data_IF_205019049153
#
_entry.id   IF_205019049153
#
_cell.length_a   1.000
_cell.length_b   1.000
_cell.length_c   1.000
_cell.angle_alpha   90.00
_cell.angle_beta   90.00
_cell.angle_gamma   90.00
#
_symmetry.space_group_name_H-M   'P 1'
#
loop_
_entity.id
_entity.type
_entity.pdbx_description
1 polymer ?
#
# COMPACT_ATOMS: atom_id res chain seq x y z
N UNK A 1 12.75 -5.02 0.93
CA UNK A 1 11.20 -5.06 0.23
C UNK A 1 10.31 -6.00 0.55
N UNK A 2 10.36 -7.33 -0.05
CA UNK A 2 9.58 -8.30 0.14
C UNK A 2 8.63 -8.50 1.83
N UNK A 3 9.52 -8.29 2.82
CA UNK A 3 9.65 -8.62 4.35
C UNK A 3 8.62 -7.25 5.09
N UNK A 4 8.67 -6.10 4.31
CA UNK A 4 8.03 -4.71 4.77
C UNK A 4 6.58 -5.05 4.47
N UNK A 5 6.01 -5.67 3.20
CA UNK A 5 4.92 -5.78 3.11
C UNK A 5 4.06 -6.97 3.85
N UNK A 6 4.49 -8.06 3.78
CA UNK A 6 4.51 -9.42 5.02
C UNK A 6 4.49 -9.24 6.34
N UNK A 7 4.70 -8.00 6.68
CA UNK A 7 5.36 -8.01 8.11
C UNK A 7 3.99 -6.69 8.69
N UNK A 8 3.75 -6.34 7.77
CA UNK A 8 2.50 -5.46 8.40
C UNK A 8 0.95 -6.21 8.07
N UNK A 9 0.83 -7.32 7.32
CA UNK A 9 0.17 -8.10 7.20
C UNK A 9 0.24 -9.17 8.50
N UNK A 10 1.24 -9.67 9.36
CA UNK A 10 1.61 -9.95 10.14
C UNK A 10 1.13 -9.32 11.26
N UNK A 11 1.53 -8.45 11.80
CA UNK A 11 1.43 -7.56 12.71
C UNK A 11 0.20 -7.54 12.96
N UNK A 12 -0.82 -7.61 12.26
CA UNK A 12 -2.20 -7.12 11.67
C UNK A 12 -3.45 -8.09 12.06
N UNK A 13 -2.65 -9.56 12.07
CA UNK A 13 -2.86 -11.01 12.42
C UNK A 13 -2.34 -11.34 13.80
N UNK A 14 -1.65 -10.56 14.54
CA UNK A 14 -1.27 -10.90 15.98
C UNK A 14 0.12 -11.86 15.75
N UNK A 15 0.71 -11.44 15.07
CA UNK A 15 2.15 -12.24 15.30
C UNK A 15 3.94 -11.33 15.59
N UNK A 16 2.57 -11.10 16.17
CA UNK A 16 4.33 -10.02 17.59
C UNK A 16 5.57 -10.67 17.03
N UNK A 17 5.54 -11.52 17.40
CA UNK A 17 7.55 -12.51 17.74
C UNK A 17 7.64 -12.49 16.15
N UNK A 18 7.35 -12.73 15.22
CA UNK A 18 7.78 -13.11 14.06
C UNK A 18 8.33 -11.87 13.33
N UNK A 19 7.34 -10.83 13.72
CA UNK A 19 7.72 -9.37 13.29
C UNK A 19 8.73 -8.88 13.86
N UNK A 20 8.94 -9.08 15.32
CA UNK A 20 10.23 -8.28 15.70
C UNK A 20 11.73 -9.31 15.67
N UNK A 21 11.46 -10.32 15.44
CA UNK A 21 12.83 -11.15 14.84
C UNK A 21 12.85 -10.39 13.54
N UNK A 22 12.14 -10.91 12.51
CA UNK A 22 12.41 -10.46 11.12
C UNK A 22 12.61 -8.94 11.24
N UNK A 23 12.30 -8.06 11.67
CA UNK A 23 12.81 -6.52 11.84
C UNK A 23 14.08 -6.83 12.33
N UNK A 24 14.51 -6.67 13.38
CA UNK A 24 15.95 -7.19 13.92
C UNK A 24 16.84 -7.84 13.20
N UNK A 25 16.64 -9.34 12.29
CA UNK A 25 16.89 -9.33 11.45
C UNK A 25 17.34 -8.89 10.42
N UNK A 26 16.41 -8.24 9.99
CA UNK A 26 16.83 -6.87 8.43
C UNK A 26 17.40 -5.75 8.88
N UNK A 27 17.31 -5.25 10.50
CA UNK A 27 18.18 -4.46 11.04
C UNK A 27 19.87 -4.29 11.41
N UNK A 28 20.14 -5.55 11.52
CA UNK A 28 21.50 -6.15 12.10
C UNK A 28 22.17 -6.54 10.59
N UNK A 29 21.53 -6.89 9.57
CA UNK A 29 22.04 -7.23 8.49
C UNK A 29 22.65 -6.01 7.75
N UNK A 30 21.10 -4.65 7.78
CA UNK A 30 21.51 -3.39 7.18
C UNK A 30 22.66 -2.47 7.79
N UNK A 31 22.88 -3.04 9.17
CA UNK A 31 23.94 -1.90 9.65
C UNK A 31 25.64 -2.30 9.17
N UNK A 32 25.54 -3.44 7.90
CA UNK A 32 26.69 -3.35 6.89
C UNK A 32 27.01 -2.22 6.18
N UNK A 33 25.86 -1.68 5.86
CA UNK A 33 25.80 -0.26 5.10
C UNK A 33 26.36 0.67 6.01
N UNK A 34 26.25 0.68 7.30
CA UNK A 34 27.16 2.00 8.28
C UNK A 34 26.43 3.00 7.85
N UNK A 35 25.20 3.11 7.45
CA UNK A 35 24.33 4.90 6.94
C UNK A 35 23.09 4.91 6.78
N UNK A 36 22.15 3.48 7.68
CA UNK A 36 20.34 3.74 7.57
C UNK A 36 20.07 3.01 6.68
N UNK A 37 20.83 2.64 5.29
CA UNK A 37 20.38 2.27 4.12
C UNK A 37 20.16 0.42 4.72
N UNK A 38 18.60 0.17 4.39
CA UNK A 38 18.33 -0.80 4.38
C UNK A 38 18.57 -2.06 3.19
N UNK A 39 19.08 -3.03 3.55
CA UNK A 39 19.35 -3.85 2.56
C UNK A 39 18.53 -4.54 2.13
N UNK A 40 18.48 -4.56 0.69
CA UNK A 40 17.58 -5.75 -0.48
C UNK A 40 17.75 -6.93 -0.40
N UNK A 41 19.24 -7.93 -0.67
CA UNK A 41 19.20 -9.29 -0.38
C UNK A 41 20.82 -9.64 0.39
N UNK A 42 20.30 -10.79 1.01
CA UNK A 42 21.37 -11.15 1.80
C UNK A 42 21.19 -12.98 1.25
N UNK A 43 22.62 -13.31 0.98
CA UNK A 43 22.52 -14.57 0.91
C UNK A 43 22.70 -15.30 2.33
N UNK A 44 22.40 -16.77 2.37
CA UNK A 44 22.12 -17.90 3.75
C UNK A 44 24.00 -17.74 4.45
N UNK A 45 24.69 -17.21 3.75
CA UNK A 45 25.90 -17.13 4.58
C UNK A 45 25.88 -15.89 4.96
N UNK A 46 25.28 -15.04 5.07
CA UNK A 46 25.41 -13.71 5.46
C UNK A 46 26.08 -12.52 4.73
N UNK A 47 26.35 -12.51 3.59
CA UNK A 47 27.07 -12.26 2.14
C UNK A 47 25.64 -11.31 1.76
N UNK A 48 25.49 -9.77 2.19
CA UNK A 48 24.83 -8.50 1.58
C UNK A 48 25.49 -8.72 0.19
N UNK A 49 24.47 -8.77 -0.78
CA UNK A 49 24.90 -8.99 -1.86
C UNK A 49 24.31 -7.40 -3.07
N UNK A 50 23.30 -6.96 -2.60
CA UNK A 50 22.91 -5.66 -3.22
C UNK A 50 22.72 -4.87 -1.29
N UNK A 51 23.45 -4.06 -1.75
CA UNK A 51 23.30 -2.74 -0.20
C UNK A 51 21.45 -2.11 -0.68
N UNK A 52 20.75 -2.39 -1.24
CA UNK A 52 19.81 -1.42 -0.77
C UNK A 52 19.50 -0.63 -2.06
N UNK A 53 17.98 -1.24 -2.62
CA UNK A 53 17.18 -0.23 -3.40
C UNK A 53 16.61 1.11 -2.94
N UNK A 54 15.98 1.85 -3.80
CA UNK A 54 15.58 3.07 -2.62
C UNK A 54 14.57 3.19 -2.18
N UNK A 55 13.67 2.35 -2.60
CA UNK A 55 12.45 2.61 -1.89
C UNK A 55 12.29 1.36 -0.43
N UNK A 56 13.11 0.78 -0.05
CA UNK A 56 13.36 -0.28 1.56
C UNK A 56 13.49 0.76 2.11
N UNK A 57 14.42 1.59 2.47
CA UNK A 57 14.53 2.19 3.69
C UNK A 57 13.65 2.98 3.88
N UNK A 58 12.91 4.21 2.88
CA UNK A 58 11.41 4.94 3.78
C UNK A 58 10.37 3.69 3.95
N UNK A 59 10.16 2.41 2.88
CA UNK A 59 9.29 1.28 3.21
C UNK A 59 9.48 0.62 5.16
N UNK A 60 10.83 0.22 4.88
CA UNK A 60 11.17 0.35 6.59
C UNK A 60 11.15 1.09 7.77
N UNK A 61 11.14 2.26 7.71
CA UNK A 61 10.68 3.59 8.45
C UNK A 61 9.34 3.27 8.74
N UNK A 62 8.38 3.07 7.76
CA UNK A 62 7.03 2.97 8.02
C UNK A 62 6.43 1.84 8.27
N UNK A 63 7.10 0.82 8.21
CA UNK A 63 6.58 -0.27 9.06
C UNK A 63 7.05 -0.18 10.72
N UNK A 64 8.31 0.28 11.17
CA UNK A 64 8.38 0.49 12.20
C UNK A 64 7.39 1.45 13.12
N UNK A 65 6.90 2.37 12.24
CA UNK A 65 6.02 2.72 12.68
C UNK A 65 4.48 2.32 13.04
N UNK A 66 4.26 1.40 11.62
CA UNK A 66 3.13 0.63 12.22
C UNK A 66 3.25 -0.64 12.95
N UNK A 67 4.06 -1.07 13.24
CA UNK A 67 4.10 -1.86 14.34
C UNK A 67 4.29 -1.37 15.51
N UNK A 68 4.59 0.04 15.58
CA UNK A 68 4.34 0.42 16.90
C UNK A 68 3.10 0.95 17.07
N UNK A 69 2.26 1.36 15.86
CA UNK A 69 0.60 1.72 16.20
C UNK A 69 0.10 0.82 16.93
N UNK A 70 0.40 -1.17 16.03
CA UNK A 70 -0.15 -1.98 16.75
C UNK A 70 0.11 -2.09 18.36
N UNK A 71 1.44 -1.82 18.69
CA UNK A 71 2.00 -2.11 20.17
C UNK A 71 2.57 -1.38 21.23
N UNK A 72 1.94 -0.61 20.71
CA UNK A 72 2.29 0.79 21.67
C UNK A 72 4.05 0.67 22.35
N UNK A 73 4.57 -0.55 22.16
CA UNK A 73 6.01 -0.91 22.21
C UNK A 73 6.78 0.53 22.39
N UNK A 74 6.94 1.24 23.29
CA UNK A 74 7.92 2.70 22.89
C UNK A 74 9.71 2.14 23.09
N UNK A 75 9.85 1.32 23.59
CA UNK A 75 11.05 0.38 23.84
C UNK A 75 11.68 0.17 22.59
N UNK A 76 10.82 -0.72 21.73
CA UNK A 76 10.72 -0.95 20.59
C UNK A 76 11.25 0.30 19.12
N UNK A 77 10.15 1.20 19.54
CA UNK A 77 10.28 2.51 18.62
C UNK A 77 11.72 3.36 19.00
N UNK A 78 12.45 3.45 20.31
CA UNK A 78 13.86 4.32 20.53
C UNK A 78 14.92 3.18 20.40
N UNK A 79 14.65 2.03 19.99
CA UNK A 79 15.51 0.79 19.66
C UNK A 79 16.09 1.21 18.01
N UNK A 80 14.77 1.64 17.11
CA UNK A 80 15.37 1.34 15.85
C UNK A 80 15.01 2.93 15.09
N UNK A 81 14.69 3.97 16.24
CA UNK A 81 14.48 4.90 15.68
C UNK A 81 16.05 6.06 15.30
N UNK A 82 17.06 5.22 16.05
CA UNK A 82 18.09 6.43 15.18
C UNK A 82 18.56 5.45 13.71
N UNK A 83 18.82 4.42 13.32
CA UNK A 83 18.57 3.84 11.97
C UNK A 83 18.02 4.26 11.43
N UNK A 84 16.55 4.72 11.39
CA UNK A 84 15.67 5.21 10.55
C UNK A 84 16.15 7.03 10.40
N UNK A 85 16.45 8.03 11.11
CA UNK A 85 17.45 8.81 11.57
C UNK A 85 18.25 9.02 10.13
N UNK A 86 19.10 7.99 10.53
CA UNK A 86 20.38 7.65 9.47
C UNK A 86 19.81 7.63 8.06
N UNK A 87 18.61 6.53 7.93
CA UNK A 87 18.25 6.23 6.64
C UNK A 87 17.60 7.59 5.82
N UNK A 88 16.77 7.86 6.85
CA UNK A 88 16.53 9.21 5.85
C UNK A 88 17.13 10.34 5.79
N UNK A 89 18.21 10.38 6.25
CA UNK A 89 19.32 11.34 6.00
C UNK A 89 19.98 11.06 4.58
N UNK A 90 20.57 9.09 4.69
CA UNK A 90 21.14 9.12 3.52
C UNK A 90 20.12 9.08 1.96
N UNK A 91 19.01 8.96 2.73
CA UNK A 91 17.77 8.94 1.31
C UNK A 91 17.85 10.17 1.19
N UNK A 92 18.20 11.73 1.65
CA UNK A 92 17.85 12.69 1.28
C UNK A 92 19.03 13.09 0.73
N UNK A 93 19.99 13.31 1.18
CA UNK A 93 21.62 13.52 1.08
C UNK A 93 22.30 13.38 -0.02
N UNK A 94 22.22 12.17 -0.41
CA UNK A 94 23.02 11.29 -0.92
C UNK A 94 21.93 11.46 -2.50
N UNK A 95 21.09 11.14 -2.34
CA UNK A 95 19.78 10.03 -3.47
C UNK A 95 18.70 11.71 -4.11
N UNK A 96 18.63 12.37 -3.38
CA UNK A 96 18.36 13.30 -4.07
C UNK A 96 18.80 14.42 -4.84
N UNK A 97 19.78 14.33 -6.47
CA UNK A 97 20.72 14.92 -6.28
C UNK A 97 20.29 16.45 -6.99
N UNK A 98 19.45 16.48 -7.40
CA UNK A 98 18.59 18.08 -8.22
C UNK A 98 18.25 18.84 -7.26
N UNK A 99 18.00 18.48 -5.76
CA UNK A 99 17.33 18.56 -4.79
C UNK A 99 15.35 18.92 -4.43
N UNK A 100 14.84 18.22 -5.51
CA UNK A 100 13.56 18.44 -6.08
C UNK A 100 12.65 17.19 -4.53
N UNK A 101 13.27 17.32 -3.95
CA UNK A 101 12.59 16.29 -2.87
C UNK A 101 12.71 14.42 -3.41
N UNK A 102 12.56 14.35 -4.76
CA UNK A 102 12.24 13.49 -4.79
C UNK A 102 13.64 12.14 -5.26
N UNK A 103 13.97 11.04 -4.11
CA UNK A 103 15.23 10.44 -4.75
C UNK A 103 14.95 9.57 -5.96
N UNK A 104 16.26 10.04 -6.47
CA UNK A 104 16.83 9.05 -7.84
C UNK A 104 17.32 7.61 -7.66
N UNK A 105 16.58 6.60 -8.19
CA UNK A 105 16.81 5.38 -8.44
C UNK A 105 15.74 4.25 -8.31
N UNK A 106 16.58 3.06 -8.68
CA UNK A 106 15.60 1.81 -8.46
C UNK A 106 14.37 1.75 -7.43
N UNK A 107 13.66 1.99 -7.59
CA UNK A 107 12.42 1.26 -6.34
C UNK A 107 11.68 0.08 -6.68
N UNK A 108 10.54 -0.50 -6.57
CA UNK A 108 10.05 -1.84 -7.05
C UNK A 108 10.02 -1.94 -7.78
N UNK A 109 10.03 -1.29 -8.83
CA UNK A 109 10.23 -1.68 -10.35
C UNK A 109 11.53 -1.54 -10.71
N UNK A 110 12.00 -2.17 -11.25
CA UNK A 110 13.73 -2.36 -11.53
C UNK A 110 13.57 -2.39 -13.15
N UNK A 111 13.49 -0.97 -14.13
CA UNK A 111 13.29 -0.95 -15.09
C UNK A 111 14.79 -0.69 -15.86
N UNK A 112 15.86 -1.60 -16.33
CA UNK A 112 17.09 -1.19 -16.66
C UNK A 112 17.06 -0.09 -17.18
N UNK A 113 17.84 0.75 -17.08
CA UNK A 113 18.26 2.21 -17.62
C UNK A 113 17.16 3.26 -17.22
N UNK A 114 16.53 3.12 -16.04
CA UNK A 114 15.35 4.10 -15.50
C UNK A 114 15.95 3.95 -14.07
N UNK A 115 17.05 4.51 -13.97
CA UNK A 115 17.25 5.04 -12.65
C UNK A 115 16.99 6.93 -11.96
N UNK A 116 15.98 6.63 -12.63
CA UNK A 116 15.03 8.36 -12.32
C UNK A 116 14.61 8.21 -11.14
N UNK A 117 13.64 9.60 -10.98
CA UNK A 117 12.59 9.78 -9.85
C UNK A 117 11.48 8.65 -10.08
N UNK A 118 11.33 7.73 -9.31
CA UNK A 118 10.11 6.82 -9.39
C UNK A 118 8.78 7.13 -8.80
N UNK A 119 7.78 6.97 -8.98
CA UNK A 119 6.64 7.53 -8.35
C UNK A 119 6.59 6.27 -6.88
N UNK A 120 6.78 5.46 -6.87
CA UNK A 120 6.91 4.54 -5.96
C UNK A 120 7.72 4.56 -4.68
N UNK A 121 9.15 5.46 -5.57
CA UNK A 121 10.44 5.92 -4.29
C UNK A 121 9.67 7.25 -3.98
N UNK A 122 9.25 8.37 -4.45
CA UNK A 122 8.27 9.16 -3.81
C UNK A 122 7.44 9.15 -2.77
N UNK A 123 6.56 8.16 -3.57
CA UNK A 123 4.86 8.01 -2.09
C UNK A 123 5.82 7.38 -1.03
N UNK A 124 6.74 6.35 -1.02
CA UNK A 124 7.17 5.61 0.14
C UNK A 124 7.78 6.86 0.89
N UNK A 125 8.78 7.88 0.55
CA UNK A 125 9.23 8.51 0.76
C UNK A 125 8.90 9.28 1.53
N UNK A 126 7.74 9.91 1.28
CA UNK A 126 6.49 10.80 1.92
C UNK A 126 5.80 9.99 3.11
N UNK A 127 5.93 8.86 2.47
CA UNK A 127 5.11 8.11 3.91
C UNK A 127 5.77 7.75 5.01
N UNK A 128 7.31 7.77 4.76
CA UNK A 128 8.43 7.80 5.87
C UNK A 128 8.52 8.53 6.83
N UNK A 129 8.53 9.95 5.92
CA UNK A 129 8.70 11.32 6.62
C UNK A 129 7.58 11.41 7.50
N UNK A 130 6.20 11.14 7.11
CA UNK A 130 4.95 11.39 7.75
C UNK A 130 4.67 10.55 9.08
N UNK A 131 5.48 9.47 8.65
CA UNK A 131 5.72 8.24 10.03
C UNK A 131 6.80 9.04 11.09
N UNK A 132 8.02 8.90 10.74
CA UNK A 132 8.76 9.77 11.26
C UNK A 132 8.94 11.24 11.83
N UNK A 133 8.06 11.69 11.49
CA UNK A 133 7.32 12.94 11.75
C UNK A 133 6.43 12.44 13.24
N UNK A 134 5.54 11.23 13.72
CA UNK A 134 5.15 10.87 14.48
C UNK A 134 6.30 10.29 15.28
N UNK A 135 6.76 9.61 15.14
CA UNK A 135 7.93 9.18 15.85
C UNK A 135 8.53 9.49 16.27
N UNK A 136 8.80 10.75 16.34
CA UNK A 136 9.69 11.92 16.55
C UNK A 136 8.90 13.00 17.53
N UNK A 137 7.55 13.02 17.58
CA UNK A 137 6.51 13.35 18.73
C UNK A 137 6.68 12.04 19.72
N UNK A 138 5.87 11.21 19.61
CA UNK A 138 6.39 10.26 20.30
C UNK A 138 7.65 9.93 21.42
N UNK A 139 8.52 10.28 20.78
CA UNK A 139 9.70 9.93 21.33
C UNK A 139 10.47 11.39 22.07
N UNK A 140 9.62 12.43 21.86
CA UNK A 140 10.33 13.98 22.10
C UNK A 140 11.10 15.05 21.52
N UNK A 141 11.88 14.58 20.67
CA UNK A 141 12.23 15.07 19.57
C UNK A 141 11.45 16.06 18.67
N UNK A 142 10.76 16.52 19.26
CA UNK A 142 10.29 17.90 18.84
C UNK A 142 10.68 18.61 17.09
N UNK A 143 12.36 19.13 17.45
CA UNK A 143 12.93 19.43 16.41
C UNK A 143 12.63 18.48 15.44
N UNK A 144 13.13 17.53 15.55
CA UNK A 144 12.67 16.62 14.17
C UNK A 144 11.91 16.60 13.59
N UNK A 145 10.93 16.28 14.03
CA UNK A 145 9.48 16.39 14.27
C UNK A 145 8.61 17.25 13.04
N UNK A 146 8.76 18.77 13.59
CA UNK A 146 8.35 19.71 12.21
C UNK A 146 9.07 19.85 11.33
N UNK A 147 9.98 19.53 10.91
CA UNK A 147 10.66 19.31 9.15
C UNK A 147 10.49 18.34 8.64
N UNK A 148 10.14 17.00 8.80
CA UNK A 148 9.77 15.44 9.12
C UNK A 148 8.55 15.84 8.57
N UNK A 149 7.65 16.30 9.12
CA UNK A 149 5.82 16.56 8.70
C UNK A 149 5.97 17.82 7.47
N UNK A 150 6.97 19.06 7.92
CA UNK A 150 6.72 19.72 6.72
C UNK A 150 7.11 19.34 5.34
N UNK A 151 8.04 18.12 5.49
CA UNK A 151 8.85 17.67 4.50
C UNK A 151 7.78 16.86 3.34
N UNK A 152 7.32 15.74 4.30
CA UNK A 152 6.00 14.79 4.12
C UNK A 152 4.72 16.03 3.25
N UNK A 153 4.57 16.76 3.64
CA UNK A 153 3.29 17.76 3.63
C UNK A 153 3.76 18.25 1.67
N UNK A 154 4.76 18.94 1.82
CA UNK A 154 5.08 19.03 0.52
C UNK A 154 5.76 18.05 -0.72
N UNK A 155 5.86 17.02 -0.24
CA UNK A 155 6.14 15.81 -1.10
C UNK A 155 4.82 15.31 -1.48
N UNK A 156 3.95 15.15 -0.66
CA UNK A 156 2.52 14.48 -0.83
C UNK A 156 1.45 16.06 -2.05
N UNK A 157 2.15 17.49 -1.58
CA UNK A 157 1.58 18.59 -2.68
C UNK A 157 2.23 18.07 -4.41
N UNK A 158 3.90 17.81 -4.19
CA UNK A 158 4.46 17.37 -5.15
C UNK A 158 4.34 16.72 -6.35
N UNK A 159 3.66 15.16 -5.60
CA UNK A 159 3.27 13.46 -6.00
C UNK A 159 2.56 14.28 -6.25
N UNK A 160 1.45 14.75 -5.95
CA UNK A 160 -0.20 15.02 -6.59
C UNK A 160 -0.01 15.89 -7.42
N UNK A 161 1.02 17.11 -7.78
CA UNK A 161 0.81 18.13 -8.97
C UNK A 161 1.96 17.24 -10.37
N UNK A 162 2.97 16.68 -10.02
CA UNK A 162 4.25 16.59 -10.87
C UNK A 162 4.16 15.25 -11.13
N UNK A 163 3.29 14.23 -10.40
CA UNK A 163 3.42 13.07 -11.18
C UNK A 163 2.34 12.80 -12.04
N UNK A 164 1.16 13.44 -11.45
CA UNK A 164 -0.54 13.47 -12.15
C UNK A 164 -0.40 13.70 -13.53
N UNK A 165 -0.65 12.66 -14.34
CA UNK A 165 -0.59 12.86 -16.09
C UNK A 165 -1.84 12.79 -16.54
N UNK A 166 -2.88 14.02 -16.54
CA UNK A 166 -4.24 14.31 -17.14
C UNK A 166 -4.44 13.24 -18.27
N UNK A 167 -3.59 13.31 -19.21
CA UNK A 167 -4.09 13.18 -20.81
C UNK A 167 -4.05 10.86 -20.23
N UNK A 168 -3.35 10.70 -19.13
CA UNK A 168 -3.40 9.04 -18.97
C UNK A 168 -4.39 9.01 -17.95
N UNK A 169 -4.58 10.31 -17.53
CA UNK A 169 -5.96 9.49 -16.17
C UNK A 169 -5.01 8.90 -15.03
N UNK A 170 -3.54 9.35 -14.40
CA UNK A 170 -3.24 8.24 -13.68
C UNK A 170 -2.04 9.31 -13.29
N UNK A 171 -1.30 8.56 -12.58
CA UNK A 171 0.18 9.03 -12.37
C UNK A 171 1.09 8.24 -13.36
N UNK A 172 2.38 8.95 -13.44
CA UNK A 172 3.48 8.87 -14.46
C UNK A 172 3.71 7.67 -12.98
N UNK A 173 4.99 6.77 -14.28
CA UNK A 173 5.66 5.97 -13.85
C UNK A 173 7.15 6.29 -12.99
N UNK A 174 7.53 7.68 -13.59
CA UNK A 174 8.49 8.34 -13.28
C UNK A 174 8.60 9.78 -13.96
N UNK A 175 9.53 10.81 -12.97
CA UNK A 175 9.92 11.84 -13.76
C UNK A 175 11.29 11.73 -14.52
N UNK A 176 11.42 12.56 -15.25
CA UNK A 176 12.77 12.44 -16.45
C UNK A 176 12.72 14.02 -17.39
N UNK A 177 13.83 13.42 -18.35
CA UNK A 177 14.17 14.99 -19.05
C UNK A 177 13.28 14.21 -20.39
N UNK A 178 12.91 14.95 -21.06
CA UNK A 178 12.41 14.14 -22.77
C UNK A 178 13.50 13.44 -23.56
N UNK A 179 14.74 13.72 -23.02
CA UNK A 179 15.97 12.84 -23.83
C UNK A 179 16.01 11.60 -22.71
N UNK A 180 15.67 11.37 -21.76
CA UNK A 180 15.61 10.08 -21.17
C UNK A 180 14.73 9.63 -21.57
N UNK A 181 13.13 9.72 -21.81
CA UNK A 181 12.11 9.45 -21.66
C UNK A 181 12.62 8.82 -23.50
N UNK A 182 12.88 9.46 -24.33
CA UNK A 182 13.36 8.79 -26.03
C UNK A 182 14.20 7.93 -25.78
N UNK A 183 14.93 7.59 -25.05
CA UNK A 183 15.70 6.57 -25.14
C UNK A 183 14.92 5.36 -24.73
N UNK A 184 14.27 5.60 -23.40
CA UNK A 184 13.18 4.34 -22.90
C UNK A 184 11.89 3.81 -23.65
N UNK A 185 11.22 4.90 -24.25
CA UNK A 185 10.68 4.25 -25.24
C UNK A 185 11.16 3.54 -26.29
N UNK A 186 11.95 3.90 -27.04
CA UNK A 186 12.71 3.14 -27.86
C UNK A 186 13.03 1.75 -27.42
N UNK A 187 13.54 1.45 -26.51
CA UNK A 187 13.76 0.04 -25.68
C UNK A 187 11.86 -0.87 -25.24
N UNK A 188 10.88 0.30 -25.10
CA UNK A 188 9.70 -0.23 -24.28
C UNK A 188 9.29 -0.68 -26.11
N UNK A 189 9.08 0.28 -27.43
CA UNK A 189 8.19 0.01 -28.35
C UNK A 189 9.10 -1.73 -29.24
N UNK A 190 10.29 -1.83 -28.44
CA UNK A 190 10.83 -3.50 -28.93
C UNK A 190 9.73 -4.27 -28.40
N UNK A 191 10.38 -4.24 -26.95
CA UNK A 191 9.64 -5.33 -26.00
C UNK A 191 8.18 -5.10 -26.09
N UNK A 192 7.64 -4.51 -26.87
CA UNK A 192 5.73 -4.37 -27.16
C UNK A 192 5.38 -5.41 -27.85
N UNK A 193 6.71 -4.82 -29.23
CA UNK A 193 6.85 -5.70 -30.39
C UNK A 193 6.97 -7.15 -30.31
N UNK A 194 7.99 -7.34 -29.62
CA UNK A 194 8.77 -8.76 -29.00
C UNK A 194 6.93 -9.52 -28.89
N UNK A 195 5.84 -8.89 -27.92
CA UNK A 195 5.40 -9.59 -27.11
C UNK A 195 4.23 -9.26 -27.94
N UNK A 196 4.53 -9.30 -29.28
CA UNK A 196 3.17 -8.57 -30.24
C UNK A 196 2.17 -8.13 -29.34
N UNK A 197 2.60 -6.89 -29.18
CA UNK A 197 1.17 -5.67 -28.60
C UNK A 197 1.07 -5.07 -29.26
N UNK A 198 0.23 -4.82 -30.21
CA UNK A 198 0.06 -3.64 -31.19
C UNK A 198 -0.41 -2.78 -30.70
N UNK A 199 -1.24 -2.75 -29.96
CA UNK A 199 -1.72 -1.35 -29.50
C UNK A 199 -0.82 -0.71 -28.23
N UNK A 200 -0.03 -1.20 -27.52
CA UNK A 200 1.25 -0.79 -26.97
C UNK A 200 2.33 0.24 -27.68
N UNK A 201 2.55 -0.65 -29.00
CA UNK A 201 3.30 -0.29 -30.04
C UNK A 201 2.54 1.32 -30.57
N UNK A 202 1.54 1.48 -31.11
CA UNK A 202 0.91 2.06 -31.24
C UNK A 202 1.11 3.31 -30.01
N UNK A 203 0.11 2.97 -29.22
CA UNK A 203 0.19 4.26 -27.75
C UNK A 203 1.82 4.79 -27.68
N UNK A 204 2.86 3.92 -27.72
CA UNK A 204 4.08 4.16 -27.31
C UNK A 204 4.83 4.88 -28.81
N UNK A 205 4.11 4.47 -29.89
CA UNK A 205 4.87 5.40 -30.91
C UNK A 205 4.44 6.74 -31.19
N UNK A 206 2.75 6.95 -30.57
CA UNK A 206 2.28 8.42 -30.81
C UNK A 206 3.11 9.21 -29.58
N UNK A 207 3.23 8.49 -28.45
CA UNK A 207 3.87 9.29 -27.40
C UNK A 207 5.05 9.82 -27.91
N UNK A 208 6.12 8.62 -28.54
CA UNK A 208 7.70 9.21 -29.08
C UNK A 208 6.99 10.47 -29.62
N UNK A 209 6.55 10.64 -30.85
CA UNK A 209 5.95 12.00 -32.04
C UNK A 209 5.86 12.74 -31.06
N UNK A 210 5.05 13.00 -30.01
CA UNK A 210 4.31 14.15 -29.10
C UNK A 210 5.84 14.31 -28.63
N UNK A 211 6.78 13.75 -27.90
CA UNK A 211 7.83 14.07 -26.94
C UNK A 211 9.04 14.23 -27.91
N UNK A 212 8.71 14.17 -29.30
CA UNK A 212 10.17 14.17 -30.14
C UNK A 212 9.82 15.81 -30.31
N UNK A 213 8.49 17.04 -30.36
CA UNK A 213 8.47 17.91 -30.34
C UNK A 213 8.65 18.68 -29.39
N UNK A 214 9.13 18.42 -28.13
CA UNK A 214 9.70 19.04 -26.83
C UNK A 214 11.20 19.34 -26.67
N UNK A 215 11.43 20.11 -25.96
CA UNK A 215 12.73 20.65 -25.81
C UNK A 215 13.28 19.72 -24.98
N UNK A 216 14.64 18.99 -25.21
CA UNK A 216 15.48 17.79 -24.63
C UNK A 216 15.45 17.84 -23.25
N UNK A 217 15.90 19.17 -22.77
CA UNK A 217 15.87 19.34 -21.19
C UNK A 217 14.31 19.13 -20.43
N UNK A 218 13.40 19.25 -21.30
CA UNK A 218 11.79 19.59 -20.15
C UNK A 218 11.93 18.03 -19.51
N UNK A 219 11.35 18.63 -17.90
CA UNK A 219 11.64 17.58 -16.78
C UNK A 219 10.29 17.89 -17.22
N UNK A 220 9.44 16.54 -16.87
CA UNK A 220 8.04 16.47 -16.02
C UNK A 220 7.49 14.66 -16.09
N UNK A 221 6.68 13.88 -15.29
CA UNK A 221 6.07 12.80 -15.42
C UNK A 221 5.86 12.39 -16.81
N UNK A 222 6.10 10.89 -16.87
CA UNK A 222 6.27 10.40 -18.17
C UNK A 222 5.47 8.49 -17.89
N UNK A 223 4.40 8.67 -18.54
CA UNK A 223 3.52 7.30 -18.57
C UNK A 223 3.65 6.44 -19.67
N UNK A 224 4.45 5.31 -19.39
CA UNK A 224 5.14 4.87 -20.24
C UNK A 224 4.97 3.12 -20.37
N UNK A 225 5.10 2.62 -19.12
CA UNK A 225 4.98 1.65 -18.87
C UNK A 225 3.39 0.63 -18.15
N UNK A 226 2.48 1.75 -17.97
CA UNK A 226 1.39 1.86 -17.27
C UNK A 226 2.28 0.37 -15.86
N UNK A 227 2.78 0.63 -15.28
CA UNK A 227 3.29 0.00 -14.07
C UNK A 227 2.73 -0.26 -13.07
N UNK A 228 2.28 -1.81 -12.36
CA UNK A 228 1.20 -1.11 -10.89
C UNK A 228 1.81 -0.06 -10.02
N UNK A 229 3.06 0.69 -9.92
CA UNK A 229 3.75 1.26 -8.79
C UNK A 229 2.90 2.16 -9.15
N UNK A 230 2.28 2.85 -10.06
CA UNK A 230 1.58 4.13 -10.61
C UNK A 230 0.73 4.40 -9.29
N UNK A 231 -0.01 3.11 -8.73
CA UNK A 231 -0.85 3.23 -7.69
C UNK A 231 -0.26 3.33 -6.30
N UNK A 232 0.76 3.12 -5.86
CA UNK A 232 1.79 3.44 -4.69
C UNK A 232 0.76 4.76 -4.57
N UNK A 233 0.61 6.12 -4.90
CA UNK A 233 -0.06 7.21 -3.84
C UNK A 233 -1.32 6.54 -3.48
N UNK A 234 -1.94 5.79 -4.22
CA UNK A 234 -3.33 5.76 -3.70
C UNK A 234 -3.69 4.76 -2.74
N UNK A 235 -2.59 3.91 -2.94
CA UNK A 235 -2.18 2.60 -1.58
C UNK A 235 -1.47 2.98 -0.39
N UNK A 236 -0.84 4.49 -0.26
CA UNK A 236 -0.41 5.37 1.03
C UNK A 236 -1.41 6.16 1.04
N UNK A 237 -2.90 6.44 0.94
CA UNK A 237 -3.48 7.63 0.84
C UNK A 237 -3.53 9.14 0.80
N UNK A 238 -2.65 9.03 -0.05
CA UNK A 238 -1.79 10.36 -0.83
C UNK A 238 -2.23 11.12 -1.77
N UNK A 239 -2.77 10.18 -2.84
CA UNK A 239 -3.50 10.84 -3.85
C UNK A 239 -5.05 11.37 -3.49
N UNK A 240 -4.85 13.05 -3.88
CA UNK A 240 -6.07 13.37 -3.91
C UNK A 240 -7.29 12.79 -4.33
N UNK A 241 -8.77 12.94 -3.73
CA UNK A 241 -9.54 12.24 -3.73
C UNK A 241 -9.65 11.58 -4.95
N UNK A 242 -10.31 12.85 -5.20
CA UNK A 242 -10.59 13.10 -7.15
C UNK A 242 -9.66 12.27 -8.29
N UNK A 243 -8.20 12.55 -8.04
CA UNK A 243 -7.32 12.06 -8.73
C UNK A 243 -6.88 10.65 -8.71
N UNK A 244 -7.26 9.78 -7.19
CA UNK A 244 -7.22 8.46 -7.10
C UNK A 244 -8.75 7.74 -7.60
N UNK A 245 -9.83 8.29 -7.35
CA UNK A 245 -11.18 7.68 -8.18
C UNK A 245 -10.83 7.50 -9.80
N UNK A 246 -9.93 8.20 -10.24
CA UNK A 246 -10.06 8.67 -11.66
C UNK A 246 -8.71 7.21 -12.14
N UNK A 247 -8.04 7.21 -11.11
CA UNK A 247 -6.77 6.33 -11.18
C UNK A 247 -6.96 4.42 -11.39
N UNK A 248 -7.98 4.68 -10.20
CA UNK A 248 -8.80 3.07 -9.88
C UNK A 248 -9.32 2.67 -11.16
N UNK A 249 -10.51 3.75 -11.16
CA UNK A 249 -11.16 3.25 -12.22
C UNK A 249 -10.24 2.57 -13.78
N UNK A 250 -9.17 3.58 -14.10
CA UNK A 250 -8.35 3.44 -15.24
C UNK A 250 -7.65 2.46 -15.15
N UNK A 251 -7.02 1.66 -13.60
CA UNK A 251 -6.31 0.42 -13.18
C UNK A 251 -7.09 -0.60 -13.70
N UNK A 252 -8.33 -0.52 -13.62
CA UNK A 252 -9.04 -1.81 -14.00
C UNK A 252 -8.50 -2.29 -15.51
N UNK A 253 -8.32 -1.80 -16.56
CA UNK A 253 -8.02 -1.75 -17.90
C UNK A 253 -6.54 -3.21 -17.54
N UNK A 254 -6.13 -3.11 -16.54
CA UNK A 254 -4.94 -3.79 -16.67
C UNK A 254 -5.09 -4.81 -15.60
N UNK A 255 -6.21 -5.07 -15.66
CA UNK A 255 -6.13 -6.93 -14.89
C UNK A 255 -6.31 -7.77 -15.89
N UNK A 256 -6.19 -9.23 -15.35
CA UNK A 256 -6.70 -10.60 -15.85
C UNK A 256 -7.95 -11.18 -14.62
N UNK A 257 -8.68 -12.08 -14.96
CA UNK A 257 -9.25 -12.92 -14.05
C UNK A 257 -8.30 -13.64 -13.00
N UNK A 258 -7.12 -13.45 -12.79
CA UNK A 258 -6.37 -13.70 -11.32
C UNK A 258 -5.81 -12.82 -10.73
N UNK A 259 -5.90 -11.66 -11.22
CA UNK A 259 -5.56 -9.61 -10.55
C UNK A 259 -4.89 -9.00 -11.65
N UNK A 260 -3.74 -8.59 -11.06
CA UNK A 260 -3.06 -7.03 -11.83
C UNK A 260 -2.02 -7.05 -12.45
N UNK A 261 -1.71 -6.59 -13.70
CA UNK A 261 -0.45 -7.04 -14.77
C UNK A 261 0.36 -6.15 -13.90
N UNK A 262 1.60 -6.11 -13.57
CA UNK A 262 2.63 -6.27 -13.26
C UNK A 262 3.68 -4.97 -13.91
N UNK A 263 3.28 -4.85 -15.80
CA UNK A 263 3.10 -3.64 -16.36
C UNK A 263 2.18 -4.15 -17.64
N UNK A 264 1.46 -2.49 -17.49
CA UNK A 264 0.01 -2.66 -18.48
C UNK A 264 0.70 -2.98 -19.62
N UNK A 265 2.02 -2.97 -20.54
CA UNK A 265 2.64 -3.41 -21.60
C UNK A 265 1.85 -5.16 -21.70
N UNK A 266 1.83 -5.58 -20.52
CA UNK A 266 1.80 -6.88 -20.42
C UNK A 266 0.14 -7.45 -20.61
N UNK A 267 -0.62 -6.62 -20.50
CA UNK A 267 -2.13 -7.09 -21.01
C UNK A 267 -2.23 -7.71 -21.93
N UNK A 268 -2.99 -8.64 -22.07
CA UNK A 268 -3.63 -9.40 -23.43
C UNK A 268 -5.26 -9.44 -23.42
N UNK A 269 -5.71 -9.91 -24.46
CA UNK A 269 -7.26 -10.03 -24.81
C UNK A 269 -8.07 -10.97 -23.99
N UNK A 270 -7.07 -11.68 -22.83
CA UNK A 270 -7.50 -12.22 -21.57
C UNK A 270 -8.49 -11.43 -20.77
N UNK A 271 -7.65 -10.05 -21.18
CA UNK A 271 -8.64 -9.52 -19.92
C UNK A 271 -10.18 -8.93 -20.19
N UNK A 272 -10.59 -9.55 -21.07
CA UNK A 272 -12.21 -9.41 -21.49
C UNK A 272 -13.00 -11.26 -21.27
N UNK A 273 -12.47 -11.68 -20.69
CA UNK A 273 -13.10 -13.55 -20.73
C UNK A 273 -12.96 -13.51 -19.01
N UNK A 274 -14.48 -12.99 -18.64
CA UNK A 274 -14.82 -13.06 -17.47
C UNK A 274 -15.11 -14.73 -16.64
N UNK A 275 -14.71 -15.38 -17.50
CA UNK A 275 -15.07 -17.35 -17.02
C UNK A 275 -13.08 -17.16 -16.93
N UNK A 276 -12.79 -17.54 -15.57
CA UNK A 276 -11.46 -17.95 -15.02
C UNK A 276 -10.76 -19.22 -15.84
N UNK A 277 -11.51 -19.87 -16.78
CA UNK A 277 -10.55 -20.80 -17.79
C UNK A 277 -9.47 -20.24 -18.32
N UNK A 278 -8.09 -20.77 -18.10
CA UNK A 278 -7.57 -20.08 -18.63
C UNK A 278 -6.58 -21.52 -19.40
N UNK A 279 -6.46 -21.53 -20.83
CA UNK A 279 -5.83 -22.30 -21.75
C UNK A 279 -3.88 -21.80 -21.49
N UNK A 280 -3.28 -22.56 -21.15
CA UNK A 280 -2.24 -22.27 -20.88
C UNK A 280 -1.58 -22.39 -22.12
N UNK A 281 -0.76 -21.48 -22.16
CA UNK A 281 0.81 -21.93 -23.17
C UNK A 281 1.97 -23.38 -22.78
N UNK A 282 1.70 -24.23 -23.55
CA UNK A 282 2.68 -25.11 -23.12
C UNK A 282 4.07 -24.87 -22.84
N UNK A 283 4.41 -23.55 -23.33
CA UNK A 283 6.06 -23.05 -23.00
C UNK A 283 5.38 -22.01 -21.65
N UNK A 284 6.17 -22.11 -20.30
CA UNK A 284 5.96 -20.82 -20.02
C UNK A 284 6.52 -19.14 -20.12
N UNK A 285 5.40 -18.31 -20.06
CA UNK A 285 6.20 -16.93 -20.44
C UNK A 285 4.95 -15.83 -19.26
N UNK A 286 6.08 -14.78 -18.79
CA UNK A 286 5.20 -13.74 -17.85
C UNK A 286 4.29 -12.99 -18.65
N UNK A 287 4.43 -13.23 -20.31
CA UNK A 287 3.61 -12.56 -20.87
C UNK A 287 2.04 -12.99 -20.52
N UNK A 288 1.22 -12.00 -19.82
CA UNK A 288 -0.09 -12.43 -19.63
C UNK A 288 -0.06 -12.30 -18.09
N UNK A 289 1.01 -12.25 -17.30
CA UNK A 289 1.32 -12.82 -15.78
C UNK A 289 0.73 -11.83 -14.93
N UNK A 290 0.18 -12.44 -13.74
CA UNK A 290 -0.06 -11.26 -12.74
C UNK A 290 0.44 -11.56 -11.69
N UNK A 291 0.81 -10.50 -10.64
CA UNK A 291 1.22 -10.87 -9.68
C UNK A 291 0.46 -10.70 -8.38
N UNK A 292 0.22 -11.36 -7.15
CA UNK A 292 -0.48 -10.90 -5.41
C UNK A 292 0.34 -10.09 -5.40
N UNK A 293 1.40 -9.42 -5.01
CA UNK A 293 1.70 -8.33 -4.53
C UNK A 293 1.09 -6.93 -5.28
N UNK A 294 0.88 -6.72 -6.77
CA UNK A 294 0.37 -5.41 -7.34
C UNK A 294 -1.36 -5.90 -6.71
N UNK A 295 -1.95 -6.86 -7.25
CA UNK A 295 -3.16 -6.78 -6.97
C UNK A 295 -3.37 -6.99 -5.50
N UNK A 296 -2.44 -7.13 -3.96
CA UNK A 296 -2.67 -6.75 -3.10
C UNK A 296 -2.76 -5.00 -2.86
N UNK A 297 -1.49 -4.46 -2.83
CA UNK A 297 -1.64 -2.98 -3.52
C UNK A 297 -2.77 -2.32 -4.03
N UNK A 298 -3.50 -2.55 -5.21
CA UNK A 298 -4.42 -2.50 -5.73
C UNK A 298 -5.75 -2.72 -4.54
N UNK A 299 -5.82 -3.88 -4.27
CA UNK A 299 -6.93 -3.98 -3.01
C UNK A 299 -7.14 -2.55 -1.88
N UNK A 300 -5.54 -2.72 -1.22
CA UNK A 300 -5.77 -1.76 -0.30
C UNK A 300 -5.91 -0.35 -1.11
N UNK A 301 -5.64 0.28 -2.41
CA UNK A 301 -5.45 1.28 -2.86
C UNK A 301 -7.10 1.80 -2.86
N UNK A 302 -8.00 0.67 -3.28
CA UNK A 302 -9.42 0.73 -3.56
C UNK A 302 -10.08 1.43 -1.99
N UNK A 303 -9.90 -0.12 -1.43
CA UNK A 303 -10.44 0.62 0.24
C UNK A 303 -10.01 1.63 0.63
N UNK A 304 -8.70 2.29 0.48
CA UNK A 304 -8.58 3.27 1.44
C UNK A 304 -8.91 5.08 0.78
N UNK A 305 -9.97 4.21 -0.63
CA UNK A 305 -10.81 5.39 -1.19
C UNK A 305 -12.34 5.64 -1.14
N UNK A 306 -12.86 4.35 -0.09
CA UNK A 306 -14.09 4.05 0.83
C UNK A 306 -14.77 2.75 -0.80
N UNK A 307 -13.43 2.41 -1.65
CA UNK A 307 -14.21 1.20 -2.31
C UNK A 307 -14.32 0.19 -2.25
N UNK A 308 -15.01 -0.61 -0.99
CA UNK A 308 -14.55 -1.85 -0.53
C UNK A 308 -15.28 -3.46 -1.46
N UNK A 309 -16.39 -2.78 -2.22
CA UNK A 309 -16.61 -3.96 -3.67
C UNK A 309 -15.67 -4.31 -4.17
N UNK A 310 -14.75 -3.10 -4.61
CA UNK A 310 -13.46 -3.40 -5.83
C UNK A 310 -12.47 -3.76 -5.07
N UNK A 311 -12.64 -3.16 -4.25
CA UNK A 311 -10.98 -4.13 -2.80
C UNK A 311 -11.20 -5.40 -3.06
N UNK A 312 -12.94 -5.79 -2.62
CA UNK A 312 -13.16 -7.27 -2.42
C UNK A 312 -12.85 -7.84 -3.98
N UNK A 313 -12.89 -7.33 -4.99
CA UNK A 313 -13.16 -8.30 -6.34
C UNK A 313 -11.63 -8.34 -6.52
N UNK A 314 -10.33 -7.71 -6.03
CA UNK A 314 -9.30 -7.70 -6.39
C UNK A 314 -8.80 -8.73 -5.36
N UNK A 315 -9.19 -9.14 -4.18
CA UNK A 315 -8.66 -10.34 -3.14
C UNK A 315 -9.49 -11.74 -3.88
N UNK A 316 -10.77 -11.78 -4.06
CA UNK A 316 -11.23 -12.66 -5.24
C UNK A 316 -10.49 -13.25 -6.06
N UNK A 317 -10.30 -12.91 -7.17
CA UNK A 317 -9.18 -12.79 -8.25
C UNK A 317 -7.86 -13.23 -7.99
N UNK A 318 -7.32 -12.83 -6.58
CA UNK A 318 -6.31 -13.25 -6.49
C UNK A 318 -6.43 -15.12 -5.67
N UNK A 319 -7.85 -14.80 -5.02
CA UNK A 319 -8.43 -16.35 -4.48
C UNK A 319 -8.37 -17.75 -5.06
N UNK A 320 -8.77 -17.11 -6.52
CA UNK A 320 -9.03 -18.13 -7.60
C UNK A 320 -8.22 -18.82 -7.93
N UNK A 321 -6.44 -18.62 -7.85
CA UNK A 321 -5.55 -19.42 -7.71
C UNK A 321 -5.04 -20.14 -6.28
N UNK A 322 -6.00 -19.92 -5.06
CA UNK A 322 -5.91 -20.95 -4.12
C UNK A 322 -6.17 -21.68 -3.97
N UNK A 323 -4.86 -23.09 -4.12
CA UNK A 323 -5.20 -24.32 -4.13
C UNK A 323 -5.02 -24.79 -5.40
N UNK A 324 -4.39 -24.37 -6.59
CA UNK A 324 -4.65 -24.70 -7.90
C UNK A 324 -3.23 -25.33 -8.39
N UNK A 325 -2.24 -25.26 -8.02
CA UNK A 325 -0.83 -26.12 -7.94
C UNK A 325 -0.56 -26.37 -6.70
N UNK A 326 -0.52 -25.78 -5.64
CA UNK A 326 -0.03 -26.31 -4.43
C UNK A 326 -1.55 -26.34 -3.37
N UNK A 327 -1.41 -27.15 -2.56
CA UNK A 327 -3.25 -27.15 -1.88
C UNK A 327 -2.85 -26.37 -0.60
N UNK A 328 -3.75 -25.37 -0.46
CA UNK A 328 -3.85 -24.72 0.61
C UNK A 328 -2.83 -23.81 0.59
N UNK A 329 -2.64 -23.68 -0.35
CA UNK A 329 -1.68 -21.77 -0.76
C UNK A 329 -1.86 -21.78 -2.43
N UNK A 330 -1.17 -20.11 -2.24
CA UNK A 330 -1.45 -19.30 -3.81
C UNK A 330 0.25 -19.70 -4.48
N UNK A 331 0.10 -19.12 -5.59
CA UNK A 331 1.54 -19.24 -6.14
C UNK A 331 1.88 -17.44 -6.69
N UNK A 332 3.57 -16.88 -6.44
CA UNK A 332 3.64 -15.58 -6.49
C UNK A 332 2.83 -15.28 -8.05
N UNK A 333 3.21 -15.59 -8.94
CA UNK A 333 2.37 -16.02 -10.31
C UNK A 333 1.15 -16.38 -10.54
N UNK A 334 -0.07 -15.95 -11.10
CA UNK A 334 -1.00 -16.29 -11.31
C UNK A 334 -1.31 -16.99 -13.08
N UNK A 335 -1.66 -17.91 -13.31
CA UNK A 335 -2.29 -19.01 -12.59
C UNK A 335 -1.59 -20.08 -11.71
N UNK A 336 -0.49 -19.93 -11.74
CA UNK A 336 0.33 -21.58 -11.11
C UNK A 336 1.99 -21.10 -11.69
N UNK A 337 2.19 -20.04 -11.40
CA UNK A 337 3.57 -19.60 -11.51
C UNK A 337 4.60 -19.28 -10.57
N UNK A 338 6.54 -18.92 -10.73
CA UNK A 338 6.67 -18.48 -9.70
C UNK A 338 6.70 -19.38 -8.69
N UNK A 339 7.35 -18.54 -7.38
CA UNK A 339 7.82 -19.03 -6.13
C UNK A 339 6.53 -19.55 -5.67
N UNK A 340 6.26 -20.93 -4.65
CA UNK A 340 5.02 -21.37 -4.37
C UNK A 340 4.85 -20.73 -2.65
N UNK A 341 5.57 -19.82 -2.44
CA UNK A 341 5.70 -19.76 -1.28
C UNK A 341 5.34 -18.31 -1.07
N UNK A 342 4.96 -17.25 -1.32
CA UNK A 342 4.93 -15.96 -1.22
C UNK A 342 4.48 -15.33 0.25
N UNK A 343 5.12 -15.07 1.37
CA UNK A 343 4.47 -14.40 2.30
C UNK A 343 3.69 -12.78 2.46
N UNK A 344 4.39 -12.07 1.47
CA UNK A 344 3.74 -10.77 1.05
C UNK A 344 1.84 -10.75 0.54
N UNK A 345 1.68 -12.04 0.46
CA UNK A 345 0.17 -12.36 -0.06
C UNK A 345 -0.62 -12.11 1.09
N UNK A 346 -0.25 -12.15 2.38
CA UNK A 346 -0.87 -11.67 3.81
C UNK A 346 -1.16 -10.10 3.86
N UNK A 347 -0.39 -9.68 3.40
CA UNK A 347 -0.81 -8.23 2.72
C UNK A 347 -1.99 -8.12 2.19
N UNK A 348 -2.27 -8.68 0.93
CA UNK A 348 -3.51 -8.54 0.86
C UNK A 348 -4.48 -8.79 1.03
N UNK A 349 -4.81 -9.99 1.99
CA UNK A 349 -5.76 -10.46 2.79
C UNK A 349 -5.69 -9.42 4.47
N UNK A 350 -4.78 -9.45 4.81
CA UNK A 350 -4.55 -8.74 6.31
C UNK A 350 -5.34 -7.42 6.44
N UNK A 351 -4.40 -6.59 5.55
CA UNK A 351 -4.52 -5.03 5.90
C UNK A 351 -5.75 -4.73 5.49
N UNK A 352 -6.18 -5.19 4.02
CA UNK A 352 -7.71 -4.63 4.37
C UNK A 352 -8.91 -5.26 4.73
N UNK A 353 -8.79 -6.74 5.03
CA UNK A 353 -10.08 -7.37 6.00
C UNK A 353 -9.85 -6.51 7.82
N UNK A 354 -8.88 -6.36 7.99
CA UNK A 354 -8.81 -6.09 9.84
C UNK A 354 -8.94 -4.39 9.47
N UNK A 355 -7.95 -3.92 8.89
CA UNK A 355 -7.60 -2.60 9.08
C UNK A 355 -8.55 -1.44 8.47
N UNK A 356 -8.92 -1.81 7.04
CA UNK A 356 -10.39 -1.15 6.38
C UNK A 356 -11.73 -1.30 6.27
N UNK A 357 -12.22 -3.00 5.91
CA UNK A 357 -13.27 -3.54 6.20
C UNK A 357 -13.62 -3.29 7.44
N UNK A 358 -13.09 -3.96 8.63
CA UNK A 358 -13.15 -3.75 9.88
C UNK A 358 -13.20 -2.75 10.49
N UNK A 359 -12.24 -1.90 10.12
CA UNK A 359 -11.76 -0.20 10.16
C UNK A 359 -11.16 -0.39 11.34
N UNK A 360 -10.15 -1.49 11.65
CA UNK A 360 -9.69 -1.21 12.92
C UNK A 360 -8.11 -0.66 12.71
N UNK A 361 -7.73 0.29 13.62
CA UNK A 361 -6.53 1.23 13.54
C UNK A 361 -5.99 1.62 14.93
N UNK A 362 -5.34 0.89 15.21
CA UNK A 362 -4.75 1.09 16.21
C UNK A 362 -3.67 2.61 16.45
N UNK A 363 -3.79 2.73 18.14
CA UNK A 363 -2.61 3.70 18.58
C UNK A 363 -2.69 3.07 19.90
N UNK A 364 -1.80 2.00 19.98
CA UNK A 364 -2.09 1.48 21.26
C UNK A 364 -1.06 2.37 22.50
N UNK A 365 -0.07 2.43 21.50
CA UNK A 365 1.04 3.67 22.72
C UNK A 365 0.29 4.36 23.67
N UNK A 366 -1.34 4.70 22.69
CA UNK A 366 -2.03 5.87 24.02
C UNK A 366 -3.81 5.49 24.09
N UNK A 367 -3.17 3.67 24.31
CA UNK A 367 -4.59 3.13 24.55
C UNK A 367 -5.77 3.63 23.70
N UNK A 368 -5.25 4.25 22.44
CA UNK A 368 -6.46 4.47 21.44
C UNK A 368 -7.29 3.73 20.09
N UNK A 369 -8.22 3.30 20.17
CA UNK A 369 -8.52 2.26 19.06
C UNK A 369 -9.38 3.27 18.34
N UNK A 370 -8.92 3.83 16.31
CA UNK A 370 -9.63 3.79 15.99
C UNK A 370 -10.59 3.25 15.28
N UNK A 371 -11.93 3.12 14.99
CA UNK A 371 -12.49 2.59 13.84
C UNK A 371 -13.40 3.24 13.21
N UNK A 372 -13.21 2.78 11.71
CA UNK A 372 -13.53 3.30 10.85
C UNK A 372 -13.89 2.39 9.61
N UNK A 373 -15.06 1.68 9.86
CA UNK A 373 -15.38 0.81 8.70
C UNK A 373 -15.64 0.90 7.45
N UNK A 374 -15.03 -0.18 6.47
CA UNK A 374 -15.19 0.02 4.82
C UNK A 374 -15.97 -1.06 4.70
N UNK A 375 -17.23 -1.55 5.14
CA UNK A 375 -17.59 -3.25 4.83
C UNK A 375 -18.01 -3.42 3.34
N UNK A 376 -17.44 -4.14 2.43
CA UNK A 376 -18.07 -4.47 0.96
C UNK A 376 -19.78 -4.71 1.07
N UNK A 377 -20.23 -4.25 0.40
CA UNK A 377 -21.91 -3.97 -0.07
C UNK A 377 -22.55 -5.50 0.21
N UNK A 378 -21.80 -6.61 0.13
CA UNK A 378 -22.81 -7.61 0.13
C UNK A 378 -22.19 -8.53 1.97
N UNK A 379 -21.76 -7.84 2.61
CA UNK A 379 -21.66 -8.15 3.67
C UNK A 379 -22.68 -7.86 5.08
N UNK A 380 -23.66 -7.86 5.08
CA UNK A 380 -24.76 -8.05 5.67
C UNK A 380 -24.53 -7.96 7.35
N UNK A 381 -23.84 -9.17 7.64
CA UNK A 381 -22.70 -9.96 8.66
C UNK A 381 -21.69 -9.87 8.48
N UNK A 382 -20.92 -9.63 8.98
CA UNK A 382 -19.15 -9.85 9.45
C UNK A 382 -18.54 -9.56 10.83
N UNK A 383 -18.00 -10.65 11.82
CA UNK A 383 -17.85 -10.54 13.06
C UNK A 383 -15.85 -11.37 12.62
N UNK A 384 -15.23 -9.97 13.39
CA UNK A 384 -13.46 -10.45 13.44
C UNK A 384 -13.71 -10.62 15.02
N UNK A 385 -12.45 -11.46 15.72
CA UNK A 385 -12.18 -12.05 16.94
C UNK A 385 -10.66 -12.23 17.23
N UNK A 386 -10.58 -11.56 18.99
CA UNK A 386 -9.27 -11.86 18.67
C UNK A 386 -8.33 -10.87 18.29
N UNK A 387 -8.45 -9.96 17.77
CA UNK A 387 -7.73 -8.84 17.40
C UNK A 387 -6.64 -8.44 18.52
N UNK A 388 -5.42 -8.55 18.21
CA UNK A 388 -4.86 -8.09 19.75
C UNK A 388 -4.30 -6.40 19.10
N UNK A 389 -4.30 -5.72 20.35
CA UNK A 389 -3.55 -4.53 20.45
C UNK A 389 -3.13 -4.10 21.30
N UNK A 390 -1.66 -3.90 21.41
CA UNK A 390 -1.23 -3.78 22.20
C UNK A 390 -1.23 -5.02 23.73
N UNK A 391 -1.76 -4.63 24.86
CA UNK A 391 -2.16 -5.51 26.06
C UNK A 391 -3.68 -5.75 25.98
N UNK A 392 -4.33 -5.47 24.76
CA UNK A 392 -5.89 -5.79 24.77
C UNK A 392 -5.74 -6.63 23.51
N UNK A 393 -7.13 -7.42 23.54
CA UNK A 393 -8.00 -8.32 22.27
C UNK A 393 -9.17 -7.62 22.55
N UNK A 394 -9.53 -7.19 20.93
CA UNK A 394 -10.65 -6.93 20.58
C UNK A 394 -11.38 -7.90 19.88
N UNK A 395 -12.70 -8.01 20.26
CA UNK A 395 -14.04 -8.99 19.11
C UNK A 395 -14.69 -7.60 18.56
N UNK A 396 -15.04 -7.77 17.78
CA UNK A 396 -15.66 -6.49 16.92
C UNK A 396 -16.68 -7.58 15.39
N UNK A 397 -18.04 -7.33 15.83
CA UNK A 397 -19.32 -7.39 15.18
C UNK A 397 -19.76 -6.38 14.73
N UNK A 398 -20.26 -6.65 13.36
CA UNK A 398 -21.20 -5.74 12.14
C UNK A 398 -22.55 -6.31 11.90
N UNK A 399 -23.71 -5.66 12.21
CA UNK A 399 -24.66 -6.70 11.77
C UNK A 399 -25.60 -5.44 11.04
N UNK A 400 -25.82 -5.59 9.40
CA UNK A 400 -26.98 -4.42 8.76
C UNK A 400 -28.10 -5.58 8.67
N UNK A 401 -28.84 -4.38 9.39
CA UNK A 401 -30.90 -4.39 8.82
C UNK A 401 -31.16 -3.66 7.90
N UNK A 402 -32.56 -3.61 7.37
CA UNK A 402 -33.09 -2.87 6.99
C UNK A 402 -33.61 -1.92 7.65
N UNK A 403 -33.53 -1.45 9.30
CA UNK A 403 -33.37 -0.73 9.83
C UNK A 403 -32.36 0.33 10.34
N UNK A 404 -31.40 -0.82 10.95
CA UNK A 404 -30.39 -0.52 11.67
C UNK A 404 -28.68 -0.50 10.73
N UNK A 405 -27.78 -0.30 11.46
CA UNK A 405 -26.68 -0.68 11.47
C UNK A 405 -26.12 -0.98 12.97
N UNK A 406 -26.02 -1.80 13.20
CA UNK A 406 -25.22 -2.39 14.99
C UNK A 406 -23.57 -2.88 14.61
N UNK A 407 -22.71 -2.34 15.80
CA UNK A 407 -21.98 -2.49 15.95
C UNK A 407 -21.53 -2.98 17.49
N UNK A 408 -20.65 -4.52 17.95
CA UNK A 408 -21.09 -4.76 18.81
C UNK A 408 -19.21 -4.61 19.29
N UNK A 409 -19.01 -4.50 20.54
CA UNK A 409 -17.12 -4.58 20.69
C UNK A 409 -17.27 -5.39 22.13
N UNK A 410 -16.02 -5.99 22.00
CA UNK A 410 -15.93 -6.60 23.03
C UNK A 410 -14.33 -6.53 23.19
N UNK A 411 -13.76 -6.12 24.53
CA UNK A 411 -12.25 -5.41 24.89
C UNK A 411 -12.11 -6.40 26.16
N UNK A 412 -10.77 -6.90 25.93
CA UNK A 412 -10.20 -7.63 27.42
C UNK A 412 -10.03 -6.35 28.10
N UNK A 413 -9.36 -5.39 27.72
CA UNK A 413 -8.96 -4.52 28.01
C UNK A 413 -10.12 -3.37 28.36
N UNK A 414 -10.54 -2.22 29.87
CA UNK A 414 -11.49 -1.90 29.76
C UNK A 414 -11.41 -0.04 29.43
N UNK A 415 -10.04 0.43 29.83
CA UNK A 415 -9.42 1.71 29.54
C UNK A 415 -8.92 2.05 28.03
N UNK A 416 -9.32 1.26 27.34
CA UNK A 416 -8.84 1.10 25.73
C UNK A 416 -9.79 1.74 25.62
N UNK A 417 -9.72 2.84 24.62
CA UNK A 417 -10.73 4.49 24.19
C UNK A 417 -10.82 3.35 22.68
N UNK A 418 -12.41 3.38 22.42
CA UNK A 418 -12.48 3.27 20.97
C UNK A 418 -13.13 4.68 20.17
N UNK A 419 -12.46 4.81 19.15
CA UNK A 419 -13.05 6.42 18.28
C UNK A 419 -13.89 5.30 17.50
N UNK A 420 -15.06 5.11 17.22
CA UNK A 420 -16.01 4.79 16.04
C UNK A 420 -16.54 6.28 14.88
N UNK A 421 -15.87 6.03 14.06
CA UNK A 421 -16.02 6.82 13.04
C UNK A 421 -17.81 5.93 11.91
N UNK A 422 -18.99 6.92 12.20
CA UNK A 422 -19.52 6.32 11.65
C UNK A 422 -19.69 6.18 9.64
N UNK A 423 -19.63 5.01 9.53
CA UNK A 423 -19.36 4.94 8.10
C UNK A 423 -20.93 5.43 6.76
N UNK A 424 -20.17 5.73 6.42
CA UNK A 424 -21.11 6.49 4.62
C UNK A 424 -22.16 5.47 4.36
N UNK A 425 -23.46 5.38 4.17
CA UNK A 425 -24.08 6.93 4.32
C UNK A 425 -24.62 7.74 5.33
N UNK A 426 -24.33 6.91 6.50
CA UNK A 426 -24.37 7.17 7.57
C UNK A 426 -24.00 8.68 8.48
N UNK A 427 -23.30 8.70 8.05
CA UNK A 427 -22.30 10.00 8.62
C UNK A 427 -22.68 10.99 9.01
N UNK A 428 -24.04 11.46 8.13
CA UNK A 428 -25.15 12.83 8.95
C UNK A 428 -25.99 12.16 9.81
N UNK A 429 -26.08 11.47 10.24
CA UNK A 429 -27.09 10.30 11.63
C UNK A 429 -26.32 11.42 12.95
N UNK A 430 -27.38 12.50 13.41
CA UNK A 430 -27.03 13.04 14.48
C UNK A 430 -28.02 12.28 15.84
N UNK A 431 -28.43 11.49 15.76
CA UNK A 431 -28.49 10.16 16.82
C UNK A 431 -28.37 8.42 16.47
N UNK A 432 -27.24 8.74 17.52
CA UNK A 432 -27.37 6.97 17.68
C UNK A 432 -27.75 6.14 19.30
N UNK A 433 -27.90 5.15 19.12
CA UNK A 433 -27.85 4.61 20.14
C UNK A 433 -26.21 3.90 20.87
N UNK A 434 -25.89 4.45 22.40
CA UNK A 434 -24.78 3.55 22.61
C UNK A 434 -25.33 2.84 24.04
N UNK A 435 -25.07 1.23 24.09
CA UNK A 435 -25.27 0.69 24.87
C UNK A 435 -26.65 1.31 25.05
N UNK A 436 -27.89 1.44 24.71
CA UNK A 436 -29.51 1.62 24.45
C UNK A 436 -29.67 3.19 24.99
N UNK A 437 -28.65 4.04 25.25
CA UNK A 437 -29.02 5.37 25.32
C UNK A 437 -28.43 6.33 24.29
N UNK A 438 -29.60 7.22 24.11
CA UNK A 438 -29.37 8.43 22.68
C UNK A 438 -28.05 9.20 23.42
N UNK A 439 -26.92 9.08 22.15
CA UNK A 439 -25.84 9.85 22.32
C UNK A 439 -25.67 10.90 20.91
N UNK A 440 -25.17 11.77 21.39
CA UNK A 440 -24.96 12.41 19.80
C UNK A 440 -23.54 12.58 18.64
N UNK A 441 -23.27 11.96 18.14
CA UNK A 441 -21.93 11.99 17.04
C UNK A 441 -21.62 12.92 17.32
N UNK A 442 -20.20 13.37 17.39
CA UNK A 442 -19.45 14.94 17.59
C UNK A 442 -18.40 14.60 15.81
N UNK A 443 -18.81 15.18 14.67
CA UNK A 443 -18.13 15.56 13.34
C UNK A 443 -18.15 13.94 13.13
N UNK A 444 -19.03 13.31 13.14
CA UNK A 444 -19.60 11.77 12.75
C UNK A 444 -18.61 10.66 13.41
N UNK A 445 -18.49 11.13 14.79
CA UNK A 445 -17.48 10.47 15.49
C UNK A 445 -18.18 10.00 17.01
N UNK A 446 -17.56 9.09 17.20
CA UNK A 446 -18.35 8.79 18.60
C UNK A 446 -17.61 7.77 19.79
N UNK A 447 -16.90 8.54 20.77
CA UNK A 447 -16.08 7.62 21.76
C UNK A 447 -16.28 7.32 22.84
N UNK A 448 -16.25 6.16 23.91
CA UNK A 448 -16.53 5.43 24.33
C UNK A 448 -15.42 4.49 24.88
N UNK A 449 -15.41 3.89 26.16
CA UNK A 449 -14.23 2.62 26.58
C UNK A 449 -15.34 1.41 27.37
N UNK A 450 -14.78 0.56 27.99
CA UNK A 450 -15.38 -0.58 28.70
C UNK A 450 -15.33 -1.84 27.88
N UNK A 451 -15.64 -2.71 28.16
CA UNK A 451 -15.69 -4.22 28.14
C UNK A 451 -17.03 -4.77 26.90
N UNK A 452 -17.57 -4.38 27.37
CA UNK A 452 -18.97 -4.64 26.21
C UNK A 452 -19.41 -3.15 25.95
N UNK A 453 -19.33 -3.30 24.68
CA UNK A 453 -19.89 -1.88 24.25
C UNK A 453 -20.87 -2.13 22.93
N UNK A 454 -22.27 -1.80 23.04
CA UNK A 454 -22.90 -2.06 21.35
C UNK A 454 -23.49 -0.43 20.76
N UNK A 455 -23.11 -0.17 19.49
CA UNK A 455 -23.20 0.95 18.90
C UNK A 455 -24.82 0.60 17.81
N UNK A 456 -25.72 1.05 17.61
CA UNK A 456 -27.23 1.20 16.32
C UNK A 456 -27.34 2.41 16.22
N UNK A 457 -27.12 2.92 14.75
CA UNK A 457 -26.75 3.56 14.06
C UNK A 457 -28.17 3.60 13.14
N UNK A 458 -29.45 3.66 13.22
CA UNK A 458 -30.59 3.72 12.62
C UNK A 458 -30.26 4.06 11.13
N UNK A 459 -31.14 3.27 10.04
CA UNK A 459 -30.68 3.59 8.68
C UNK A 459 -32.57 3.98 8.54
N UNK A 460 -32.48 5.21 8.01
CA UNK A 460 -33.51 6.14 7.29
C UNK A 460 -33.91 5.82 5.98
#
# INVERSE_FOLDING_TARGET
MDNEYTLKGAIATGRKDLVYHTIELIHKLSEANGNGRVIHEVSTNGIVYNPGNINETPQFASLIWWVYQWTGDREFLEKYYPFIQEGLIWLMEENDKDGNLFPDGYGMMEIHGLESEMIDVATYTQKAFADAAQMAKVLGDLESAKPYQQLADDLKKKINEQFWVEEFNSFADFIGNTAEALNLIDAAIIRADTLNKPWAVEELKTTKRKLSTYPRSQKKGFVMFHNWVVNTPMEMGIADREKAVIALDKAKKFVNPFGVFVTGIDRDDSSENEDGSFEGSKVFSYTGAVMTLPTGVQAIAEANYGRADESLDYIKRMTRTFGYALPGSMYEVSPDYGMMTQAWNIYAYAVPIVTQYFGIQPDAGNKIIHIKPVLPSSWDKAKIEKVIIGENELDLAYETSSDKFTANFTQKEADYEIQFTIPDPWKETKKVLLNGKETEPKDGNIVFSGKKNTLEIPIK
#
